data_IF_756351727355
#
_entry.id   IF_756351727355
#
_cell.length_a   1.000
_cell.length_b   1.000
_cell.length_c   1.000
_cell.angle_alpha   90.00
_cell.angle_beta   90.00
_cell.angle_gamma   90.00
#
_symmetry.space_group_name_H-M   'P 1'
#
loop_
_entity.id
_entity.type
_entity.pdbx_description
1 polymer ?
#
# COMPACT_ATOMS: atom_id res chain seq x y z
N UNK A 1 -4.38 14.80 -10.66
CA UNK A 1 -3.20 14.40 -9.70
C UNK A 1 -2.52 14.48 -10.80
N UNK A 2 -0.64 13.96 -10.29
CA UNK A 2 0.31 13.55 -10.76
C UNK A 2 1.08 12.22 -10.45
N UNK A 3 1.61 11.69 -11.05
CA UNK A 3 1.95 9.96 -10.61
C UNK A 3 3.16 10.64 -9.49
N UNK A 4 3.05 10.15 -8.46
CA UNK A 4 3.76 10.81 -7.28
C UNK A 4 5.17 10.09 -7.69
N UNK A 5 5.40 8.48 -8.10
CA UNK A 5 6.60 8.04 -8.77
C UNK A 5 7.40 8.68 -9.66
N UNK A 6 6.99 8.77 -10.86
CA UNK A 6 7.77 9.46 -11.74
C UNK A 6 6.89 10.71 -12.44
N UNK A 7 6.33 11.50 -11.88
CA UNK A 7 5.92 12.92 -11.92
C UNK A 7 5.27 13.25 -13.34
N UNK A 8 4.42 11.76 -14.28
CA UNK A 8 3.83 11.79 -14.67
C UNK A 8 2.58 12.75 -14.79
N UNK A 9 1.93 13.51 -15.34
CA UNK A 9 0.95 14.42 -15.37
C UNK A 9 -0.02 13.84 -15.66
N UNK A 10 -0.52 12.63 -16.76
CA UNK A 10 -1.66 12.08 -16.62
C UNK A 10 -1.73 10.48 -15.89
N UNK A 11 -2.75 9.66 -15.26
CA UNK A 11 -3.10 8.91 -15.18
C UNK A 11 -4.89 8.71 -15.29
N UNK A 12 -4.79 7.39 -15.86
CA UNK A 12 -6.00 6.78 -16.09
C UNK A 12 -7.03 6.19 -14.91
N UNK A 13 -8.34 6.82 -15.03
CA UNK A 13 -8.79 6.03 -14.09
C UNK A 13 -9.32 4.33 -14.41
N UNK A 14 -9.22 3.80 -13.31
CA UNK A 14 -9.16 2.21 -13.12
C UNK A 14 -10.09 1.98 -12.30
N UNK A 15 -10.68 0.85 -12.33
CA UNK A 15 -11.16 0.07 -10.80
C UNK A 15 -10.43 -1.51 -10.45
N UNK A 16 -9.94 -1.24 -9.38
CA UNK A 16 -8.69 -2.65 -8.76
C UNK A 16 -9.89 -3.72 -8.46
N UNK A 17 -11.22 -3.53 -7.80
CA UNK A 17 -11.89 -4.09 -7.73
C UNK A 17 -13.26 -3.90 -7.36
N UNK A 18 -14.35 -4.50 -7.43
CA UNK A 18 -15.71 -3.66 -6.87
C UNK A 18 -15.42 -2.90 -5.98
N UNK A 19 -16.35 -1.05 -6.24
CA UNK A 19 -16.02 -0.38 -5.47
C UNK A 19 -15.05 0.06 -4.39
N UNK A 20 -13.39 0.05 -5.44
CA UNK A 20 -12.26 0.52 -5.23
C UNK A 20 -11.35 1.56 -6.64
N UNK A 21 -12.27 2.81 -6.80
CA UNK A 21 -11.18 2.80 -8.03
C UNK A 21 -9.80 3.37 -7.63
N UNK A 22 -8.95 3.39 -8.80
CA UNK A 22 -8.03 4.02 -8.52
C UNK A 22 -7.38 5.07 -9.76
N UNK A 23 -5.85 5.18 -9.59
CA UNK A 23 -5.84 5.93 -10.92
C UNK A 23 -4.51 5.23 -11.61
N UNK A 24 -4.29 4.45 -12.27
CA UNK A 24 -2.97 3.85 -12.97
C UNK A 24 -2.11 5.41 -14.03
N UNK A 25 -0.87 4.57 -13.62
CA UNK A 25 0.44 5.57 -14.91
C UNK A 25 0.69 4.36 -15.70
N UNK A 26 0.41 4.58 -17.13
CA UNK A 26 1.27 3.77 -18.17
C UNK A 26 3.15 4.17 -18.32
N UNK A 27 3.47 4.79 -17.50
CA UNK A 27 4.77 5.27 -17.55
C UNK A 27 5.09 4.23 -16.37
N UNK A 28 5.04 4.18 -15.21
CA UNK A 28 5.72 3.55 -14.49
C UNK A 28 4.53 2.47 -13.71
N UNK A 29 3.66 1.77 -13.95
CA UNK A 29 2.76 1.14 -13.94
C UNK A 29 2.47 0.75 -12.97
N UNK A 30 2.44 1.95 -12.35
CA UNK A 30 1.55 1.70 -10.74
C UNK A 30 0.70 2.20 -10.61
N UNK A 31 -0.46 1.92 -9.40
CA UNK A 31 -2.08 1.98 -8.96
C UNK A 31 -1.70 2.87 -7.64
N UNK A 32 -2.88 3.69 -7.72
CA UNK A 32 -2.69 5.18 -6.92
C UNK A 32 -4.17 4.89 -6.42
N UNK A 33 -4.44 5.13 -4.84
CA UNK A 33 -5.55 4.99 -4.55
C UNK A 33 -6.07 6.27 -4.08
N UNK A 34 -6.99 7.35 -3.31
CA UNK A 34 -7.16 8.30 -3.76
C UNK A 34 -7.09 7.89 -1.65
N UNK A 35 -6.85 8.50 -0.68
CA UNK A 35 -6.96 8.56 1.04
C UNK A 35 -8.20 8.16 1.18
N UNK A 36 -9.40 8.76 0.70
CA UNK A 36 -11.07 8.97 0.82
C UNK A 36 -11.20 7.44 0.29
N UNK A 37 -11.39 7.18 -1.05
CA UNK A 37 -11.42 6.38 -1.87
C UNK A 37 -10.90 4.84 -1.23
N UNK A 38 -9.76 4.50 -0.89
CA UNK A 38 -9.62 3.68 0.35
C UNK A 38 -10.28 3.38 1.53
N UNK A 39 -10.12 4.57 2.54
CA UNK A 39 -10.68 4.51 3.61
C UNK A 39 -12.93 3.70 3.36
N UNK A 40 -12.98 4.54 2.53
CA UNK A 40 -14.38 4.11 1.81
C UNK A 40 -14.62 2.66 1.49
N UNK A 41 -13.41 1.82 0.89
CA UNK A 41 -13.16 0.71 0.31
C UNK A 41 -13.10 -0.40 2.08
N UNK A 42 -12.12 0.01 2.45
CA UNK A 42 -12.15 -0.12 3.75
C UNK A 42 -13.02 -0.35 4.50
N UNK A 43 -13.94 0.20 4.91
CA UNK A 43 -15.68 0.05 5.44
C UNK A 43 -16.35 -1.07 5.04
N UNK A 44 -16.22 -1.26 3.78
CA UNK A 44 -16.93 -2.45 2.94
C UNK A 44 -16.25 -3.73 3.15
N UNK A 45 -15.28 -3.22 3.18
CA UNK A 45 -14.75 -4.74 3.63
C UNK A 45 -15.27 -5.90 5.25
N UNK A 46 -15.27 -4.74 5.97
CA UNK A 46 -15.92 -5.76 7.58
C UNK A 46 -15.37 -6.17 8.66
N UNK A 47 -13.79 -5.58 8.05
CA UNK A 47 -12.66 -6.20 8.78
C UNK A 47 -12.42 -5.38 9.78
N UNK A 48 -12.68 -6.04 11.49
CA UNK A 48 -12.11 -5.25 12.21
C UNK A 48 -10.14 -5.82 12.05
N UNK A 49 -9.53 -4.26 11.61
CA UNK A 49 -7.79 -5.09 12.18
C UNK A 49 -7.69 -4.96 13.46
N UNK A 50 -7.93 -6.70 13.86
CA UNK A 50 -7.19 -6.68 14.53
C UNK A 50 -6.10 -6.80 14.81
N UNK A 51 -4.98 -6.02 15.58
CA UNK A 51 -3.66 -6.39 15.89
C UNK A 51 -3.40 -7.63 16.20
N UNK A 52 -3.59 -8.41 15.85
CA UNK A 52 -2.76 -9.76 16.54
C UNK A 52 -1.43 -9.71 16.40
N UNK A 53 -0.56 -9.13 17.58
CA UNK A 53 0.62 -9.24 17.41
C UNK A 53 1.00 -11.33 17.84
N UNK A 54 1.52 -11.06 16.04
CA UNK A 54 2.12 -12.80 15.55
C UNK A 54 3.32 -12.86 16.89
N UNK A 55 3.15 -13.99 17.99
CA UNK A 55 4.35 -14.60 19.24
C UNK A 55 5.00 -14.98 18.14
N UNK A 56 6.31 -14.56 18.02
CA UNK A 56 7.11 -14.64 16.79
C UNK A 56 8.41 -15.39 17.89
N UNK A 57 7.57 -16.86 17.53
CA UNK A 57 8.72 -17.66 17.82
C UNK A 57 8.66 -19.03 16.75
N UNK A 58 8.19 -18.28 15.38
CA UNK A 58 8.87 -18.87 13.68
C UNK A 58 10.13 -18.39 13.87
N UNK A 59 10.82 -19.45 13.24
CA UNK A 59 12.23 -19.21 12.61
C UNK A 59 11.75 -18.97 11.11
N UNK A 60 11.48 -17.55 11.04
CA UNK A 60 11.31 -16.93 9.94
C UNK A 60 12.90 -17.12 8.93
N UNK A 61 13.08 -17.78 8.25
CA UNK A 61 14.14 -17.93 7.15
C UNK A 61 13.91 -16.75 6.16
N UNK A 62 13.84 -15.75 6.19
CA UNK A 62 13.65 -14.91 4.93
C UNK A 62 14.97 -14.12 4.59
N UNK A 63 14.90 -14.56 3.30
CA UNK A 63 16.17 -13.99 2.83
C UNK A 63 15.17 -12.39 2.02
N UNK A 64 15.29 -11.25 2.45
CA UNK A 64 14.84 -10.10 1.36
C UNK A 64 15.44 -10.18 0.09
N UNK A 65 14.41 -9.82 -1.03
CA UNK A 65 14.99 -9.63 -2.35
C UNK A 65 15.98 -8.24 -2.64
N UNK A 66 16.91 -8.48 -3.22
CA UNK A 66 17.15 -7.57 -3.05
C UNK A 66 16.29 -5.92 -3.88
N UNK A 67 15.16 -6.54 -4.62
CA UNK A 67 14.45 -5.19 -5.30
C UNK A 67 13.15 -5.04 -4.29
N UNK A 68 13.11 -5.57 -3.10
CA UNK A 68 12.44 -4.93 -1.75
C UNK A 68 12.44 -3.93 -1.54
N UNK A 69 13.99 -4.03 -1.86
CA UNK A 69 14.68 -2.08 -0.54
C UNK A 69 13.82 -1.27 -1.58
N UNK A 70 12.96 -1.36 -2.93
CA UNK A 70 12.06 0.02 -3.11
C UNK A 70 10.86 -0.63 -3.02
N UNK A 71 10.44 -0.68 -1.86
CA UNK A 71 8.92 -0.69 -1.75
C UNK A 71 8.65 0.79 -1.05
N UNK A 72 8.02 1.63 -1.16
CA UNK A 72 7.60 2.46 -0.07
C UNK A 72 6.62 1.58 1.22
N UNK A 73 7.22 2.47 2.07
CA UNK A 73 6.47 2.52 3.64
C UNK A 73 5.15 2.42 3.72
N UNK A 74 4.34 2.07 4.56
CA UNK A 74 3.29 2.29 4.31
C UNK A 74 3.28 3.06 5.14
N UNK A 75 1.99 4.34 5.52
CA UNK A 75 2.29 5.92 6.11
C UNK A 75 1.84 5.13 7.52
N UNK A 76 0.88 4.25 7.57
CA UNK A 76 -0.02 3.61 8.83
C UNK A 76 1.41 2.98 9.54
N UNK A 77 2.36 2.48 9.11
CA UNK A 77 2.99 1.66 9.71
C UNK A 77 4.38 2.39 10.51
N UNK A 78 4.56 3.02 9.82
CA UNK A 78 5.59 4.53 9.87
C UNK A 78 6.31 4.48 11.04
N UNK A 79 5.34 4.18 12.48
CA UNK A 79 5.52 4.80 13.83
C UNK A 79 6.23 3.69 15.09
N UNK A 80 6.44 2.82 14.24
CA UNK A 80 6.68 1.06 15.10
C UNK A 80 8.15 1.02 15.14
N UNK A 81 9.04 1.81 14.19
CA UNK A 81 10.79 1.19 14.90
C UNK A 81 10.99 3.13 15.60
N UNK A 82 11.16 3.34 16.59
CA UNK A 82 12.20 4.15 17.34
C UNK A 82 13.02 3.08 18.29
N UNK A 83 13.94 2.58 17.55
CA UNK A 83 15.23 2.37 18.41
C UNK A 83 15.86 2.67 18.79
N UNK A 84 16.27 2.58 20.15
CA UNK A 84 17.14 3.05 21.30
C UNK A 84 16.46 3.99 22.06
#
# INVERSE_FOLDING_TARGET
>A
MECPKCKCPQLDTINLSDQLPAHHCGMCQGHWIRAYEYEQWLETLGVEFKQTSIDYDIPLNFTPSDFDVKAALCPRLSQLYEEG
#
